data_IF_583815253307
#
_entry.id   IF_583815253307
#
_cell.length_a   1.000
_cell.length_b   1.000
_cell.length_c   1.000
_cell.angle_alpha   90.00
_cell.angle_beta   90.00
_cell.angle_gamma   90.00
#
_symmetry.space_group_name_H-M   'P 1'
#
loop_
_entity.id
_entity.type
_entity.pdbx_description
1 polymer ?
#
# COMPACT_ATOMS: atom_id res chain seq x y z
N UNK A 1 13.60 6.05 -22.87
CA UNK A 1 14.57 7.05 -22.10
C UNK A 1 14.86 7.87 -22.68
N UNK A 2 14.81 9.09 -21.37
CA UNK A 2 15.15 10.29 -21.85
C UNK A 2 15.41 11.35 -21.25
N UNK A 3 16.58 10.72 -21.04
CA UNK A 3 18.34 11.03 -20.51
C UNK A 3 18.83 11.09 -21.78
N UNK A 4 19.60 12.73 -21.30
CA UNK A 4 20.55 13.09 -22.55
C UNK A 4 22.00 12.96 -21.83
N UNK A 5 22.24 11.47 -21.45
CA UNK A 5 23.34 10.54 -21.25
C UNK A 5 24.59 10.60 -22.25
N UNK A 6 24.46 11.31 -23.11
CA UNK A 6 25.00 11.96 -23.98
C UNK A 6 26.11 12.90 -23.95
N UNK A 7 26.10 13.55 -22.92
CA UNK A 7 26.53 14.88 -22.58
C UNK A 7 27.39 14.21 -21.30
N UNK A 8 27.68 12.76 -21.07
CA UNK A 8 28.62 12.39 -20.11
C UNK A 8 29.81 12.29 -20.97
N UNK A 9 30.97 12.68 -20.61
CA UNK A 9 32.29 12.31 -21.47
C UNK A 9 33.35 11.60 -20.65
N UNK A 10 33.11 11.83 -19.55
CA UNK A 10 34.17 11.34 -18.22
C UNK A 10 33.70 9.83 -17.89
N UNK A 11 34.51 8.65 -17.66
CA UNK A 11 34.18 7.18 -17.11
C UNK A 11 33.77 7.72 -15.32
N UNK A 12 34.57 8.39 -14.81
CA UNK A 12 34.38 9.07 -13.53
C UNK A 12 33.52 10.22 -13.09
N UNK A 13 32.47 10.22 -14.27
CA UNK A 13 31.06 11.25 -14.13
C UNK A 13 30.31 10.09 -14.18
N UNK A 14 29.86 9.04 -15.10
CA UNK A 14 29.46 7.77 -14.80
C UNK A 14 29.72 6.69 -13.18
N UNK A 15 30.76 6.45 -13.56
CA UNK A 15 30.90 5.93 -12.01
C UNK A 15 29.87 6.56 -10.58
N UNK A 16 30.07 7.92 -10.89
CA UNK A 16 29.29 9.15 -9.72
C UNK A 16 27.91 8.58 -10.39
N UNK A 17 27.45 8.76 -10.62
CA UNK A 17 26.17 8.37 -11.34
C UNK A 17 25.35 7.17 -10.68
N UNK A 18 26.00 6.24 -11.25
CA UNK A 18 26.01 4.44 -10.66
C UNK A 18 25.91 4.68 -9.17
N UNK A 19 26.97 4.71 -8.84
CA UNK A 19 27.16 4.95 -7.29
C UNK A 19 25.40 5.59 -6.61
N UNK A 20 25.43 7.00 -6.81
CA UNK A 20 24.43 7.34 -6.93
C UNK A 20 22.63 6.79 -7.26
N UNK A 21 22.62 6.05 -8.43
CA UNK A 21 21.91 5.43 -8.46
C UNK A 21 21.66 3.97 -8.10
N UNK A 22 22.57 3.59 -7.49
CA UNK A 22 22.81 2.41 -7.04
C UNK A 22 22.28 2.25 -5.14
N UNK A 23 22.59 3.69 -4.79
CA UNK A 23 21.62 4.36 -3.52
C UNK A 23 20.58 4.36 -3.51
N UNK A 24 20.26 5.14 -4.26
CA UNK A 24 18.82 5.17 -4.35
C UNK A 24 18.02 3.86 -4.74
N UNK A 25 18.45 2.89 -5.89
CA UNK A 25 17.86 1.72 -5.86
C UNK A 25 17.61 0.86 -4.85
N UNK A 26 19.02 1.16 -4.04
CA UNK A 26 18.92 0.44 -2.13
C UNK A 26 17.92 0.70 -1.75
N UNK A 27 17.52 2.42 -1.58
CA UNK A 27 16.32 2.92 -0.49
C UNK A 27 15.17 2.44 -1.06
N UNK A 28 14.81 2.78 -2.07
CA UNK A 28 14.07 2.19 -2.68
C UNK A 28 13.24 0.74 -2.62
N UNK A 29 14.14 -0.19 -2.47
CA UNK A 29 14.26 -1.68 -2.15
C UNK A 29 14.07 -1.72 -1.00
N UNK A 30 14.45 -1.17 -0.29
CA UNK A 30 13.71 -0.94 1.60
C UNK A 30 12.98 -0.48 1.76
N UNK A 31 12.24 0.17 1.04
CA UNK A 31 10.62 1.41 1.05
C UNK A 31 9.73 0.07 0.80
N UNK A 32 10.08 -0.55 -0.60
CA UNK A 32 9.51 -1.69 -0.87
C UNK A 32 8.61 -2.80 0.05
N UNK A 33 10.44 -3.36 0.57
CA UNK A 33 10.27 -4.49 1.65
C UNK A 33 9.37 -3.86 2.91
N UNK A 34 9.76 -3.17 3.17
CA UNK A 34 8.71 -2.34 4.19
C UNK A 34 7.30 -2.34 4.01
N UNK A 35 7.00 -1.74 3.09
CA UNK A 35 5.35 -1.54 2.54
C UNK A 35 4.86 -3.32 2.22
N UNK A 36 5.45 -4.16 1.87
CA UNK A 36 5.19 -5.73 1.30
C UNK A 36 5.11 -6.16 2.90
N UNK A 37 5.88 -6.12 3.90
CA UNK A 37 5.52 -6.48 5.40
C UNK A 37 4.35 -6.04 6.00
N UNK A 38 3.96 -5.26 5.97
CA UNK A 38 2.52 -4.11 6.18
C UNK A 38 1.74 -4.83 5.37
N UNK A 39 1.29 -4.66 4.09
CA UNK A 39 0.71 -5.84 3.15
C UNK A 39 0.45 -7.00 3.48
N UNK A 40 1.45 -7.71 3.76
CA UNK A 40 1.19 -9.20 4.68
C UNK A 40 0.30 -9.52 6.11
N UNK A 41 0.86 -8.02 6.97
CA UNK A 41 -0.28 -8.21 8.03
C UNK A 41 -1.52 -7.18 7.89
N UNK A 42 -1.76 -6.55 6.84
CA UNK A 42 -3.05 -6.31 6.56
C UNK A 42 -4.28 -7.61 5.81
N UNK A 43 -3.63 -7.79 5.03
CA UNK A 43 -3.83 -9.45 4.44
C UNK A 43 -4.36 -10.37 5.61
N UNK A 44 -4.23 -10.15 6.47
CA UNK A 44 -4.27 -11.35 7.67
C UNK A 44 -5.57 -10.34 8.61
N UNK A 45 -5.23 -9.28 8.70
CA UNK A 45 -6.40 -8.38 9.72
C UNK A 45 -7.51 -8.00 8.63
N UNK A 46 -7.08 -7.90 7.55
CA UNK A 46 -8.59 -7.25 6.97
C UNK A 46 -9.19 -8.86 6.58
N UNK A 47 -9.33 -9.76 6.62
CA UNK A 47 -10.45 -11.04 6.53
C UNK A 47 -10.88 -11.13 7.49
N UNK A 48 -10.34 -10.81 8.81
CA UNK A 48 -10.90 -11.10 10.55
C UNK A 48 -12.01 -9.64 10.63
N UNK A 49 -11.48 -8.51 10.18
CA UNK A 49 -12.00 -6.95 10.31
C UNK A 49 -13.57 -7.37 9.45
N UNK A 50 -13.11 -8.12 7.94
CA UNK A 50 -14.68 -8.00 7.02
C UNK A 50 -15.64 -9.10 7.60
N UNK A 51 -15.05 -10.06 7.79
CA UNK A 51 -16.13 -11.64 8.77
C UNK A 51 -16.97 -10.57 10.09
N UNK A 52 -16.33 -9.74 11.06
CA UNK A 52 -17.02 -9.09 11.81
C UNK A 52 -17.54 -8.30 11.57
N UNK A 53 -17.63 -7.47 10.65
CA UNK A 53 -18.33 -5.92 10.04
C UNK A 53 -19.59 -6.83 9.69
N UNK A 54 -19.44 -7.45 8.80
CA UNK A 54 -20.63 -8.72 7.74
C UNK A 54 -21.22 -9.11 9.33
N UNK A 55 -21.29 -9.51 10.16
CA UNK A 55 -21.10 -10.39 11.76
C UNK A 55 -22.39 -9.35 12.05
N UNK A 56 -22.02 -7.91 12.43
CA UNK A 56 -22.27 -6.91 13.07
C UNK A 56 -23.42 -6.04 11.93
N UNK A 57 -23.13 -6.29 10.84
CA UNK A 57 -24.63 -6.11 10.07
C UNK A 57 -25.46 -7.05 9.99
N UNK A 58 -25.53 -8.21 10.09
CA UNK A 58 -26.46 -9.06 10.03
C UNK A 58 -27.05 -8.94 11.27
N UNK A 59 -26.58 -8.79 12.41
CA UNK A 59 -27.03 -9.14 13.74
C UNK A 59 -28.06 -7.58 14.05
N UNK A 60 -27.42 -6.56 13.39
CA UNK A 60 -28.41 -5.01 13.16
C UNK A 60 -29.38 -5.08 12.46
N UNK A 61 -29.31 -6.44 11.37
CA UNK A 61 -31.07 -6.24 10.26
C UNK A 61 -31.73 -6.64 11.05
N UNK A 62 -31.21 -7.97 12.03
CA UNK A 62 -32.02 -8.71 12.96
C UNK A 62 -32.62 -8.16 14.31
N UNK A 63 -31.22 -7.05 14.74
CA UNK A 63 -32.24 -6.53 15.87
C UNK A 63 -33.34 -5.49 15.28
N UNK A 64 -33.61 -4.99 14.16
CA UNK A 64 -33.99 -3.78 13.50
C UNK A 64 -35.52 -4.60 13.23
N UNK A 65 -35.51 -5.95 12.65
CA UNK A 65 -36.51 -6.98 12.10
C UNK A 65 -37.29 -7.07 13.92
N UNK A 66 -36.38 -7.50 14.78
CA UNK A 66 -37.26 -7.69 16.07
C UNK A 66 -37.88 -6.29 16.22
N UNK A 67 -36.95 -5.34 16.72
CA UNK A 67 -37.67 -3.89 16.95
C UNK A 67 -39.16 -3.53 16.26
N UNK A 68 -39.01 -3.80 14.99
CA UNK A 68 -40.55 -3.62 14.47
C UNK A 68 -41.28 -4.21 14.84
N UNK A 69 -41.77 -4.99 15.54
CA UNK A 69 -42.53 -6.25 15.74
C UNK A 69 -42.63 -6.03 17.59
N UNK A 70 -42.04 -5.21 18.16
CA UNK A 70 -41.89 -5.21 19.55
C UNK A 70 -42.57 -4.24 19.66
N UNK A 71 -43.67 -4.88 20.90
CA UNK A 71 -44.38 -3.13 21.73
C UNK A 71 -43.54 -2.58 22.54
N UNK A 72 -44.16 -1.01 23.06
CA UNK A 72 -43.67 -0.36 23.86
C UNK A 72 -43.68 -1.32 25.49
N UNK A 73 -42.12 -0.89 25.67
CA UNK A 73 -41.97 -1.63 27.09
C UNK A 73 -40.62 -1.69 27.01
N UNK A 74 -40.01 -2.34 28.40
CA UNK A 74 -39.02 -2.85 28.90
C UNK A 74 -37.96 -3.23 27.71
N UNK A 75 -38.39 -4.36 27.38
CA UNK A 75 -38.01 -5.20 26.12
C UNK A 75 -37.32 -4.54 24.94
N UNK A 76 -38.36 -3.58 24.86
CA UNK A 76 -38.08 -2.83 23.48
C UNK A 76 -36.72 -1.83 23.72
N UNK A 77 -36.67 -1.26 24.36
CA UNK A 77 -35.75 -0.14 25.50
C UNK A 77 -34.43 -0.62 24.86
N UNK A 78 -34.67 -2.33 25.80
CA UNK A 78 -33.03 -2.87 26.02
C UNK A 78 -32.47 -3.33 24.31
N UNK A 79 -33.98 -3.61 23.66
CA UNK A 79 -33.75 -4.06 22.26
C UNK A 79 -32.95 -2.43 21.41
N UNK A 80 -33.35 -1.74 21.61
CA UNK A 80 -32.66 -0.17 21.31
C UNK A 80 -31.24 0.27 21.71
N UNK A 81 -31.26 -0.10 23.08
CA UNK A 81 -29.75 -0.24 23.72
C UNK A 81 -28.62 -1.11 22.73
N UNK A 82 -29.35 -2.47 22.49
CA UNK A 82 -28.56 -3.00 22.23
C UNK A 82 -28.37 -2.50 20.32
N UNK A 83 -29.03 -2.54 19.76
CA UNK A 83 -28.97 -1.42 18.38
C UNK A 83 -27.98 -0.50 19.21
N UNK A 84 -28.06 0.51 19.63
CA UNK A 84 -27.09 1.86 19.77
C UNK A 84 -25.43 0.76 19.55
N UNK A 85 -25.32 0.00 20.46
CA UNK A 85 -24.14 -0.75 20.37
C UNK A 85 -23.26 -1.51 19.39
N UNK A 86 -24.25 -2.19 18.39
CA UNK A 86 -23.49 -2.76 17.97
C UNK A 86 -23.56 -1.47 16.42
N UNK A 87 -24.65 -0.91 16.13
CA UNK A 87 -24.15 0.46 15.46
C UNK A 87 -22.81 0.97 16.18
N UNK A 88 -22.99 1.43 17.16
CA UNK A 88 -21.35 1.94 17.61
C UNK A 88 -19.94 0.77 17.10
N UNK A 89 -20.83 -0.28 17.23
CA UNK A 89 -19.55 -1.31 16.73
C UNK A 89 -19.04 -1.28 15.35
N UNK A 90 -20.30 -1.37 14.85
CA UNK A 90 -20.36 -1.07 13.46
C UNK A 90 -19.15 0.25 12.59
N UNK A 91 -19.11 1.16 13.31
CA UNK A 91 -18.77 2.28 13.40
C UNK A 91 -17.26 2.37 13.40
N UNK A 92 -16.96 1.80 14.49
CA UNK A 92 -15.74 1.48 14.62
C UNK A 92 -15.00 0.67 14.02
N UNK A 93 -15.50 -0.64 13.32
CA UNK A 93 -14.85 -1.56 12.84
C UNK A 93 -14.77 -0.98 11.08
N UNK A 94 -15.73 -0.44 10.78
CA UNK A 94 -15.60 0.98 9.53
C UNK A 94 -14.23 1.49 9.63
N UNK A 95 -14.21 2.07 10.22
CA UNK A 95 -12.84 2.87 11.00
C UNK A 95 -11.55 2.11 10.53
N UNK A 96 -11.90 0.93 10.97
CA UNK A 96 -11.25 -0.10 11.28
C UNK A 96 -10.06 -0.29 10.11
N UNK A 97 -11.28 -0.63 9.34
CA UNK A 97 -11.00 -1.08 7.59
C UNK A 97 -10.19 0.43 6.98
N UNK A 98 -10.16 1.33 7.20
CA UNK A 98 -9.60 2.09 6.46
C UNK A 98 -7.98 2.36 7.01
N UNK A 99 -7.74 1.91 8.45
CA UNK A 99 -6.33 1.83 8.76
C UNK A 99 -5.90 0.41 8.80
N UNK A 100 -6.33 -0.81 8.66
CA UNK A 100 -6.14 -2.32 8.93
C UNK A 100 -6.36 -3.16 8.12
N UNK A 101 -7.80 -2.63 7.35
CA UNK A 101 -8.49 -3.61 6.80
C UNK A 101 -8.29 -3.44 4.90
N UNK A 102 -9.22 -3.88 4.47
CA UNK A 102 -9.25 -3.99 2.80
C UNK A 102 -8.87 -2.72 2.43
N UNK A 103 -9.04 -1.93 2.36
CA UNK A 103 -9.34 0.02 2.42
C UNK A 103 -7.42 0.23 2.55
N UNK A 104 -6.81 -0.21 3.40
CA UNK A 104 -5.24 -0.12 3.88
C UNK A 104 -4.52 -1.09 2.99
N UNK A 105 -5.65 -2.24 2.88
CA UNK A 105 -4.39 -3.52 1.99
C UNK A 105 -4.23 -2.92 0.51
N UNK A 106 -5.39 -2.18 -0.10
CA UNK A 106 -4.74 -1.81 -1.22
C UNK A 106 -4.65 -0.69 -1.65
N UNK A 107 -4.21 -0.10 -0.70
CA UNK A 107 -3.28 1.37 -0.83
C UNK A 107 -2.05 1.30 -0.15
N UNK A 108 -1.62 -0.17 0.36
CA UNK A 108 -0.43 -0.43 0.32
C UNK A 108 0.08 -1.26 -1.02
N UNK A 109 -0.69 -2.11 -1.53
CA UNK A 109 -0.65 -2.67 -2.89
C UNK A 109 -0.49 -1.72 -3.97
N UNK A 110 -0.63 -0.79 -4.13
CA UNK A 110 -0.67 0.28 -4.88
C UNK A 110 0.95 1.65 -4.20
N UNK A 111 1.05 1.48 -3.37
CA UNK A 111 2.32 2.10 -2.71
C UNK A 111 3.62 1.45 -3.31
N UNK A 112 3.24 -0.32 -3.00
CA UNK A 112 4.15 -1.04 -3.74
C UNK A 112 4.46 -1.34 -5.11
N UNK A 113 3.74 -0.83 -5.87
CA UNK A 113 3.43 -0.89 -7.56
C UNK A 113 4.03 0.15 -7.83
N UNK A 114 3.67 1.37 -7.61
CA UNK A 114 4.28 2.89 -7.34
C UNK A 114 5.79 2.99 -7.38
N UNK A 115 6.26 1.91 -6.21
CA UNK A 115 7.83 1.85 -5.61
C UNK A 115 8.68 0.55 -6.69
N UNK A 116 7.76 0.04 -7.27
CA UNK A 116 8.36 -0.96 -8.22
C UNK A 116 8.88 -0.15 -9.74
N UNK A 117 7.77 0.71 -10.26
CA UNK A 117 8.09 1.05 -11.34
C UNK A 117 8.89 2.72 -11.01
N UNK A 118 9.24 2.98 -9.69
CA UNK A 118 10.32 4.00 -9.71
C UNK A 118 11.32 3.22 -9.91
N UNK A 119 11.96 1.78 -9.25
CA UNK A 119 12.82 0.90 -8.92
C UNK A 119 13.35 0.26 -11.05
N UNK A 120 12.01 0.03 -11.83
CA UNK A 120 12.35 -0.07 -12.88
C UNK A 120 13.07 0.80 -13.79
N UNK A 121 12.36 2.36 -13.20
CA UNK A 121 13.13 3.45 -14.21
C UNK A 121 14.65 3.56 -13.73
N UNK A 122 14.85 3.72 -12.60
CA UNK A 122 16.15 3.86 -11.85
C UNK A 122 16.78 2.83 -12.55
N UNK A 123 16.46 1.67 -12.56
CA UNK A 123 17.46 -0.01 -13.66
C UNK A 123 17.31 0.87 -14.97
N UNK A 124 16.37 1.21 -15.90
CA UNK A 124 16.52 1.63 -16.69
C UNK A 124 17.87 2.89 -16.84
N UNK A 125 17.63 3.69 -16.09
CA UNK A 125 19.17 5.09 -15.75
C UNK A 125 20.21 4.89 -15.87
N UNK A 126 20.49 3.16 -14.52
CA UNK A 126 21.69 2.40 -14.62
C UNK A 126 22.28 1.95 -15.79
N UNK A 127 21.28 1.37 -17.14
CA UNK A 127 21.62 0.87 -18.05
C UNK A 127 22.03 1.52 -18.94
N UNK A 128 21.60 3.06 -19.03
CA UNK A 128 22.28 3.87 -19.92
C UNK A 128 23.23 4.49 -19.59
N UNK A 129 23.56 5.05 -18.16
CA UNK A 129 25.05 5.33 -17.80
C UNK A 129 25.64 4.15 -18.02
N UNK A 130 25.76 3.05 -17.87
CA UNK A 130 26.47 1.87 -18.27
C UNK A 130 27.37 1.92 -19.71
N UNK A 131 26.04 1.79 -20.58
CA UNK A 131 26.25 1.80 -21.84
C UNK A 131 26.79 3.02 -22.28
N UNK A 132 26.86 4.18 -22.05
CA UNK A 132 27.69 5.50 -22.58
C UNK A 132 28.66 4.75 -21.91
N UNK A 133 29.16 4.88 -20.28
CA UNK A 133 30.48 4.01 -19.79
C UNK A 133 31.36 3.37 -20.89
N UNK A 134 30.92 2.55 -21.15
CA UNK A 134 31.28 1.28 -22.29
C UNK A 134 31.84 1.75 -23.78
N UNK A 135 30.45 2.74 -24.08
CA UNK A 135 31.03 3.89 -25.32
C UNK A 135 32.64 4.52 -25.22
N UNK A 136 32.10 5.26 -24.11
CA UNK A 136 33.71 6.14 -23.76
C UNK A 136 34.78 5.39 -23.62
N UNK A 137 34.81 4.10 -23.46
CA UNK A 137 35.83 3.23 -22.85
C UNK A 137 36.24 2.82 -24.29
N UNK A 138 35.45 2.56 -25.18
CA UNK A 138 35.54 2.13 -26.85
C UNK A 138 36.28 2.91 -27.61
N UNK A 139 36.46 4.18 -27.31
CA UNK A 139 36.73 5.18 -28.20
C UNK A 139 38.43 5.15 -28.27
N UNK A 140 38.39 4.88 -29.20
CA UNK A 140 40.20 5.21 -29.49
C UNK A 140 41.10 6.55 -28.91
N UNK A 141 41.98 6.37 -28.41
CA UNK A 141 42.91 7.78 -27.94
C UNK A 141 42.73 8.65 -29.45
N UNK A 142 42.15 9.79 -29.07
CA UNK A 142 43.26 10.87 -30.06
C UNK A 142 44.71 11.19 -29.80
#
# INVERSE_FOLDING_TARGET
MTYSVQNLTLVADCDVLLALAAKEKADLDFKRLSDERLREKFAESSIAIDAELQGVIAELAAVETVLATLPEGQVREDTKDRKTRLEFRKFTLENRRETSGTVALLGKEMDIERTNGEIAEVDGFIAAIDARKTAIISQPPN
#
